data_IF_182592831215
#
_entry.id   IF_182592831215
#
_cell.length_a   1.000
_cell.length_b   1.000
_cell.length_c   1.000
_cell.angle_alpha   90.00
_cell.angle_beta   90.00
_cell.angle_gamma   90.00
#
_symmetry.space_group_name_H-M   'P 1'
#
loop_
_entity.id
_entity.type
_entity.pdbx_description
1 polymer ?
#
# COMPACT_ATOMS: atom_id res chain seq x y z
N UNK A 1 -27.65 -25.79 -10.77
CA UNK A 1 -26.79 -25.26 -12.29
C UNK A 1 -25.47 -25.98 -12.39
N UNK A 2 -25.41 -26.04 -13.93
CA UNK A 2 -24.42 -26.69 -14.58
C UNK A 2 -22.95 -25.77 -14.86
N UNK A 3 -21.75 -25.94 -14.67
CA UNK A 3 -20.41 -25.61 -14.94
C UNK A 3 -20.52 -25.00 -16.74
N UNK A 4 -20.27 -24.24 -16.65
CA UNK A 4 -20.45 -23.01 -18.14
C UNK A 4 -18.86 -24.37 -18.83
N UNK A 5 -19.48 -24.96 -19.75
CA UNK A 5 -18.67 -25.82 -20.70
C UNK A 5 -17.54 -25.16 -21.24
N UNK A 6 -17.55 -23.74 -21.50
CA UNK A 6 -16.49 -23.14 -22.10
C UNK A 6 -15.21 -22.34 -20.80
N UNK A 7 -15.61 -22.94 -19.75
CA UNK A 7 -14.60 -22.34 -18.95
C UNK A 7 -12.99 -22.47 -18.89
N UNK A 8 -12.58 -21.85 -19.17
CA UNK A 8 -10.88 -22.11 -19.31
C UNK A 8 -10.07 -21.48 -19.06
N UNK A 9 -8.66 -21.46 -18.56
CA UNK A 9 -8.07 -20.60 -17.52
C UNK A 9 -8.22 -20.01 -16.45
N UNK A 10 -8.74 -21.17 -15.50
CA UNK A 10 -9.27 -21.19 -14.39
C UNK A 10 -8.14 -21.48 -13.04
N UNK A 11 -7.76 -20.16 -12.47
CA UNK A 11 -6.69 -19.92 -11.34
C UNK A 11 -7.50 -20.41 -10.16
N UNK A 12 -8.63 -20.07 -9.44
CA UNK A 12 -9.54 -20.25 -8.68
C UNK A 12 -10.91 -20.70 -8.59
N UNK A 13 -11.76 -21.46 -7.78
CA UNK A 13 -13.24 -21.37 -7.65
C UNK A 13 -13.48 -22.00 -6.06
N UNK A 14 -14.72 -20.65 -5.90
CA UNK A 14 -15.52 -20.86 -4.83
C UNK A 14 -17.00 -21.05 -5.02
N UNK A 15 -17.38 -21.32 -3.86
CA UNK A 15 -19.11 -22.12 -4.04
C UNK A 15 -19.57 -20.64 -2.68
N UNK A 16 -20.49 -20.45 -3.07
CA UNK A 16 -21.78 -20.15 -2.13
C UNK A 16 -23.11 -21.01 -1.93
N UNK A 17 -23.91 -20.37 -1.51
CA UNK A 17 -25.05 -21.62 -1.05
C UNK A 17 -25.99 -21.88 -2.33
N UNK A 18 -25.96 -20.98 -3.25
CA UNK A 18 -27.06 -21.57 -4.63
C UNK A 18 -25.79 -21.07 -6.28
N UNK A 19 -24.61 -20.73 -5.74
CA UNK A 19 -23.91 -20.02 -6.79
C UNK A 19 -22.47 -20.36 -6.86
N UNK A 20 -21.59 -20.51 -7.72
CA UNK A 20 -20.73 -20.28 -7.65
C UNK A 20 -19.29 -19.23 -8.31
N UNK A 21 -18.24 -19.27 -8.56
CA UNK A 21 -17.50 -18.36 -9.04
C UNK A 21 -16.10 -18.59 -9.61
N UNK A 22 -15.77 -18.36 -10.72
CA UNK A 22 -14.34 -18.92 -11.17
C UNK A 22 -13.31 -17.89 -11.30
N UNK A 23 -12.14 -17.39 -10.81
CA UNK A 23 -11.27 -16.42 -11.07
C UNK A 23 -10.34 -17.25 -12.18
N UNK A 24 -9.91 -16.46 -13.55
CA UNK A 24 -9.70 -16.67 -14.32
C UNK A 24 -8.47 -16.16 -14.17
N UNK A 25 -6.82 -16.77 -15.15
CA UNK A 25 -5.72 -16.34 -14.97
C UNK A 25 -5.56 -14.70 -15.38
N UNK A 26 -6.33 -14.42 -16.66
CA UNK A 26 -6.56 -12.81 -16.72
C UNK A 26 -7.03 -12.06 -15.98
N UNK A 27 -7.38 -12.59 -14.56
CA UNK A 27 -8.06 -11.61 -13.59
C UNK A 27 -9.70 -11.08 -14.25
N UNK A 28 -10.58 -12.12 -15.21
CA UNK A 28 -11.69 -12.09 -14.85
C UNK A 28 -12.30 -13.23 -13.86
N UNK A 29 -13.93 -12.87 -13.59
CA UNK A 29 -14.42 -13.63 -12.94
C UNK A 29 -15.64 -13.96 -13.72
N UNK A 30 -15.77 -15.37 -13.73
CA UNK A 30 -16.48 -15.91 -14.23
C UNK A 30 -18.09 -16.61 -13.37
N UNK A 31 -19.40 -15.97 -13.04
CA UNK A 31 -19.98 -16.88 -12.17
C UNK A 31 -21.29 -17.54 -12.42
N UNK A 32 -21.43 -18.64 -11.93
CA UNK A 32 -22.86 -19.39 -12.60
C UNK A 32 -23.45 -20.03 -11.45
N UNK A 33 -25.21 -20.10 -11.65
CA UNK A 33 -25.78 -20.54 -10.44
C UNK A 33 -27.26 -19.90 -10.06
N UNK A 34 -27.62 -20.34 -9.36
CA UNK A 34 -29.00 -19.33 -8.93
C UNK A 34 -28.19 -17.33 -8.67
N UNK A 35 -28.96 -16.63 -9.60
CA UNK A 35 -28.71 -15.23 -9.58
C UNK A 35 -29.82 -14.35 -8.97
N UNK A 36 -30.23 -14.81 -8.58
CA UNK A 36 -30.89 -13.97 -7.31
C UNK A 36 -30.08 -12.73 -6.53
N UNK A 37 -30.34 -11.51 -6.53
CA UNK A 37 -29.97 -10.48 -6.14
C UNK A 37 -28.14 -9.90 -7.21
N UNK A 38 -28.80 -10.57 -8.29
CA UNK A 38 -27.07 -10.38 -8.93
C UNK A 38 -26.19 -11.18 -8.76
N UNK A 39 -25.93 -12.24 -7.30
CA UNK A 39 -24.50 -12.60 -7.20
C UNK A 39 -24.03 -13.64 -8.32
N UNK A 40 -24.38 -13.77 -9.37
CA UNK A 40 -23.63 -14.42 -10.10
C UNK A 40 -22.69 -13.45 -11.40
N UNK A 41 -23.67 -12.27 -11.51
CA UNK A 41 -23.62 -11.83 -12.98
C UNK A 41 -22.65 -10.23 -12.45
N UNK A 42 -23.17 -9.82 -10.55
CA UNK A 42 -21.61 -9.15 -10.37
C UNK A 42 -21.41 -7.89 -10.98
N UNK A 43 -21.81 -7.17 -11.92
CA UNK A 43 -21.32 -6.16 -12.68
C UNK A 43 -20.20 -6.86 -13.87
N UNK A 44 -20.65 -6.81 -15.53
CA UNK A 44 -20.03 -7.90 -16.06
C UNK A 44 -18.50 -7.07 -16.34
N UNK A 45 -18.02 -6.76 -15.85
CA UNK A 45 -16.52 -5.76 -15.53
C UNK A 45 -15.77 -6.00 -14.81
N UNK A 46 -15.39 -6.98 -13.76
CA UNK A 46 -14.43 -7.43 -13.01
C UNK A 46 -13.21 -7.73 -13.83
N UNK A 47 -12.37 -6.46 -14.34
CA UNK A 47 -11.01 -6.97 -14.88
C UNK A 47 -9.98 -6.63 -13.55
N UNK A 48 -8.59 -7.06 -13.35
CA UNK A 48 -7.28 -7.36 -12.27
C UNK A 48 -7.86 -7.76 -10.93
N UNK A 49 -8.79 -8.62 -11.22
CA UNK A 49 -8.93 -9.56 -10.26
C UNK A 49 -7.87 -10.50 -9.44
N UNK A 50 -7.29 -10.37 -7.98
CA UNK A 50 -6.64 -11.52 -8.17
C UNK A 50 -6.86 -12.48 -6.50
N UNK A 51 -8.32 -12.43 -6.08
CA UNK A 51 -8.65 -13.05 -5.49
C UNK A 51 -10.26 -13.06 -5.16
N UNK A 52 -10.71 -13.83 -4.88
CA UNK A 52 -12.53 -13.97 -5.07
C UNK A 52 -12.76 -14.77 -3.20
N UNK A 53 -14.45 -14.45 -3.37
CA UNK A 53 -14.87 -15.17 -2.03
C UNK A 53 -16.26 -15.30 -2.39
N UNK A 54 -17.11 -16.35 -1.69
CA UNK A 54 -18.76 -15.96 -1.97
C UNK A 54 -18.81 -16.60 -0.61
N UNK A 55 -19.94 -15.85 -0.64
CA UNK A 55 -21.30 -15.79 1.19
C UNK A 55 -22.15 -17.10 0.39
N UNK A 56 -23.33 -16.80 1.48
CA UNK A 56 -24.80 -16.81 1.13
C UNK A 56 -25.12 -16.72 -0.43
N UNK A 57 -25.84 -15.74 -0.33
CA UNK A 57 -26.52 -14.63 -1.32
C UNK A 57 -25.39 -13.58 -1.72
N UNK A 58 -23.87 -13.65 -1.88
CA UNK A 58 -22.92 -12.28 -1.96
C UNK A 58 -21.71 -13.11 -2.39
N UNK A 59 -20.88 -12.07 -2.85
CA UNK A 59 -20.07 -12.63 -3.69
C UNK A 59 -18.81 -11.42 -3.50
N UNK A 60 -17.72 -11.56 -2.93
CA UNK A 60 -16.54 -11.15 -3.18
C UNK A 60 -15.32 -11.38 -4.02
N UNK A 61 -14.78 -9.75 -4.18
CA UNK A 61 -13.25 -9.84 -5.33
C UNK A 61 -12.37 -9.03 -4.83
N UNK A 62 -11.21 -9.36 -4.60
CA UNK A 62 -9.77 -8.37 -4.24
C UNK A 62 -9.38 -8.56 -5.48
N UNK A 63 -9.43 -6.76 -6.06
CA UNK A 63 -8.20 -6.53 -6.85
C UNK A 63 -6.78 -6.22 -6.14
N UNK A 64 -6.11 -6.22 -7.83
CA UNK A 64 -4.73 -6.09 -7.71
C UNK A 64 -4.37 -4.49 -6.86
N UNK A 65 -5.30 -3.37 -7.32
CA UNK A 65 -5.27 -2.47 -6.46
C UNK A 65 -5.49 -2.46 -4.95
N UNK A 66 -5.61 -3.54 -4.45
CA UNK A 66 -5.85 -4.02 -3.18
C UNK A 66 -7.73 -3.60 -2.58
N UNK A 67 -8.33 -2.87 -3.25
CA UNK A 67 -9.64 -2.69 -3.31
C UNK A 67 -10.11 -3.78 -2.94
N UNK A 68 -11.34 -4.08 -2.73
CA UNK A 68 -12.22 -5.12 -2.44
C UNK A 68 -13.54 -4.56 -3.14
N UNK A 69 -14.28 -5.50 -3.96
CA UNK A 69 -15.98 -5.11 -3.99
C UNK A 69 -16.96 -6.10 -4.32
N UNK A 70 -17.53 -5.73 -3.53
CA UNK A 70 -18.60 -6.51 -3.07
C UNK A 70 -20.41 -6.41 -4.26
N UNK A 71 -20.50 -7.75 -4.54
CA UNK A 71 -21.98 -7.75 -4.55
C UNK A 71 -23.10 -8.76 -4.65
N UNK A 72 -23.94 -8.74 -4.76
CA UNK A 72 -25.05 -9.70 -4.40
C UNK A 72 -26.12 -9.28 -3.05
N UNK A 73 -26.41 -10.30 -2.44
CA UNK A 73 -27.79 -9.73 -1.11
C UNK A 73 -26.55 -8.49 -0.07
N UNK A 74 -27.24 -7.39 0.42
CA UNK A 74 -26.97 -6.30 1.40
C UNK A 74 -27.58 -6.03 2.38
N UNK A 75 -28.98 -7.01 2.65
CA UNK A 75 -30.23 -6.37 3.29
C UNK A 75 -29.20 -6.68 4.48
N UNK A 76 -28.44 -7.12 4.92
CA UNK A 76 -27.54 -7.22 6.29
C UNK A 76 -26.12 -6.64 6.50
N UNK A 77 -26.08 -5.63 5.39
CA UNK A 77 -24.50 -5.00 4.46
C UNK A 77 -23.52 -6.16 4.63
N UNK A 78 -23.71 -7.10 4.13
CA UNK A 78 -22.47 -7.97 3.86
C UNK A 78 -21.52 -7.71 3.22
N UNK A 79 -22.02 -6.94 1.56
CA UNK A 79 -20.89 -6.05 0.68
C UNK A 79 -20.88 -4.91 1.09
N UNK A 80 -21.22 -4.22 2.16
CA UNK A 80 -20.75 -3.00 2.65
C UNK A 80 -19.19 -3.09 3.18
N UNK A 81 -18.31 -2.72 2.15
CA UNK A 81 -17.01 -3.19 2.20
C UNK A 81 -16.84 -1.60 3.80
N UNK A 82 -16.06 -2.15 5.12
CA UNK A 82 -15.85 -0.98 5.55
C UNK A 82 -14.62 -0.63 4.79
N UNK A 83 -14.96 0.73 4.44
CA UNK A 83 -13.35 1.88 4.77
C UNK A 83 -12.34 1.78 5.32
N UNK A 84 -11.11 0.60 4.76
CA UNK A 84 -9.80 0.64 5.30
C UNK A 84 -9.70 2.13 5.43
N UNK A 85 -8.82 2.89 6.45
CA UNK A 85 -8.78 4.06 6.15
C UNK A 85 -8.20 4.26 4.62
N UNK A 86 -8.39 5.07 4.03
CA UNK A 86 -8.13 5.11 2.40
C UNK A 86 -6.15 5.30 1.96
N UNK A 87 -5.73 5.57 3.42
CA UNK A 87 -4.61 4.68 3.23
C UNK A 87 -3.72 4.01 2.88
N UNK A 88 -4.61 2.90 2.87
CA UNK A 88 -4.20 1.34 2.57
C UNK A 88 -4.18 0.97 1.39
N UNK A 89 -4.77 1.80 -0.19
CA UNK A 89 -5.22 1.45 -0.95
C UNK A 89 -5.18 2.22 -1.89
N UNK A 90 -4.15 2.37 -2.44
CA UNK A 90 -4.01 3.02 -3.90
C UNK A 90 -2.17 3.43 -4.13
N UNK A 91 -1.87 3.82 -3.52
CA UNK A 91 0.01 3.37 -3.72
C UNK A 91 0.77 2.87 -3.01
N UNK A 92 1.36 2.17 -4.52
CA UNK A 92 2.11 1.14 -4.58
C UNK A 92 3.63 1.64 -4.44
N UNK A 93 4.32 1.07 -3.86
CA UNK A 93 5.78 1.17 -3.40
C UNK A 93 6.73 0.09 -3.56
N UNK A 94 8.01 0.31 -4.51
CA UNK A 94 9.28 -0.49 -4.76
C UNK A 94 10.34 -0.07 -4.36
N UNK A 95 11.09 -0.52 -3.67
CA UNK A 95 12.22 -0.33 -3.43
C UNK A 95 13.40 -0.43 -4.47
N UNK A 96 13.95 0.48 -4.75
CA UNK A 96 14.87 0.44 -5.41
C UNK A 96 16.49 0.22 -4.82
N UNK A 97 16.98 1.14 -3.79
CA UNK A 97 18.17 0.91 -3.33
C UNK A 97 17.76 1.83 -1.72
N UNK A 98 18.55 1.59 -0.79
CA UNK A 98 18.99 2.22 0.09
C UNK A 98 20.42 2.12 0.72
N UNK A 99 20.68 3.53 1.46
CA UNK A 99 22.40 3.68 1.62
C UNK A 99 21.77 4.47 2.52
N UNK A 100 23.30 4.42 3.88
CA UNK A 100 23.40 5.36 4.62
C UNK A 100 24.96 5.91 4.94
N UNK A 101 25.32 6.98 5.06
CA UNK A 101 26.49 7.15 5.34
C UNK A 101 27.35 6.92 6.88
N UNK A 102 28.45 6.76 6.45
CA UNK A 102 29.16 5.90 7.89
C UNK A 102 30.74 6.88 7.83
N UNK A 103 31.43 7.93 9.14
CA UNK A 103 29.89 8.22 9.95
C UNK A 103 29.27 9.01 9.29
N UNK A 104 27.98 9.51 9.78
CA UNK A 104 27.14 10.21 9.25
C UNK A 104 25.74 10.02 9.64
N UNK A 105 24.64 11.06 9.41
CA UNK A 105 23.26 11.38 10.19
C UNK A 105 22.31 11.42 9.14
N UNK A 106 22.58 10.52 8.08
CA UNK A 106 21.88 10.30 6.64
C UNK A 106 21.29 9.07 6.13
N UNK A 107 20.39 8.68 6.23
CA UNK A 107 19.66 7.81 5.51
C UNK A 107 19.17 8.01 4.17
N UNK A 108 19.75 7.75 3.07
CA UNK A 108 19.04 7.85 1.91
C UNK A 108 18.19 6.46 0.92
N UNK A 109 17.36 6.79 0.40
CA UNK A 109 16.54 5.74 -0.39
C UNK A 109 16.17 6.27 -1.81
N UNK A 110 16.10 5.44 -2.63
CA UNK A 110 14.79 5.62 -3.84
C UNK A 110 14.07 4.60 -3.65
N UNK A 111 12.87 5.07 -4.09
CA UNK A 111 11.42 4.35 -3.98
C UNK A 111 10.77 4.40 -5.24
N UNK A 112 10.34 3.75 -6.28
CA UNK A 112 9.41 3.90 -6.99
C UNK A 112 7.98 3.83 -6.91
N UNK A 113 7.36 5.06 -7.39
CA UNK A 113 5.64 4.98 -6.55
C UNK A 113 4.82 5.49 -7.53
N UNK A 114 4.01 3.94 -7.40
CA UNK A 114 2.66 4.21 -8.33
C UNK A 114 1.42 4.84 -7.37
N UNK A 115 1.27 5.71 -8.06
CA UNK A 115 -0.22 6.34 -7.51
C UNK A 115 -1.42 5.57 -8.31
N UNK A 116 -2.38 4.84 -7.68
CA UNK A 116 -3.39 4.27 -8.02
C UNK A 116 -4.72 5.09 -7.60
N UNK A 117 -4.41 5.93 -6.54
CA UNK A 117 -5.94 6.93 -6.17
C UNK A 117 -5.99 7.58 -7.15
N UNK A 118 -7.18 8.65 -6.39
CA UNK A 118 -7.93 9.63 -7.47
C UNK A 118 -7.34 10.94 -7.26
N UNK A 119 -6.26 11.23 -5.98
CA UNK A 119 -5.76 12.51 -6.10
C UNK A 119 -3.84 12.60 -6.18
N UNK A 120 -3.77 13.79 -6.21
CA UNK A 120 -2.05 13.80 -6.29
C UNK A 120 -1.97 13.74 -4.70
N UNK A 121 -0.40 12.95 -4.66
CA UNK A 121 0.05 12.61 -3.52
C UNK A 121 1.49 13.07 -3.21
N UNK A 122 1.86 13.22 -2.50
CA UNK A 122 3.16 13.90 -2.07
C UNK A 122 3.70 13.21 -0.19
N UNK A 123 4.72 12.95 -0.26
CA UNK A 123 5.43 12.28 0.44
C UNK A 123 6.01 12.80 1.51
N UNK A 124 4.86 12.80 3.00
CA UNK A 124 5.00 13.73 3.86
C UNK A 124 5.76 13.24 5.47
N UNK A 125 5.67 11.94 5.55
CA UNK A 125 6.34 11.44 6.63
C UNK A 125 7.50 10.00 6.60
N UNK A 126 8.53 9.76 6.70
CA UNK A 126 9.05 8.34 7.17
C UNK A 126 8.94 7.96 9.16
N UNK A 127 8.82 6.82 8.90
CA UNK A 127 9.15 6.79 10.76
C UNK A 127 10.02 5.20 10.25
N UNK A 128 10.76 5.35 11.36
CA UNK A 128 11.71 4.08 11.82
C UNK A 128 11.98 4.11 12.94
N UNK A 129 11.92 2.78 13.93
CA UNK A 129 12.55 2.28 15.22
C UNK A 129 11.85 3.96 16.15
N UNK A 130 10.72 3.99 16.22
CA UNK A 130 10.14 5.65 16.55
C UNK A 130 10.29 6.60 16.49
N UNK A 131 11.80 6.69 15.11
CA UNK A 131 11.89 8.34 15.06
C UNK A 131 10.69 8.79 13.66
N UNK A 132 10.20 9.94 13.37
CA UNK A 132 9.65 10.35 12.93
C UNK A 132 9.92 11.50 12.18
N UNK A 133 10.88 10.95 10.84
CA UNK A 133 11.30 12.22 10.15
C UNK A 133 9.94 13.08 8.96
N UNK A 134 9.86 14.34 9.52
CA UNK A 134 8.79 14.92 8.70
C UNK A 134 9.53 15.74 7.38
N UNK A 135 8.66 15.99 6.33
CA UNK A 135 8.39 16.82 5.27
C UNK A 135 7.51 17.90 5.96
N UNK A 136 8.44 19.35 5.75
CA UNK A 136 7.62 20.61 6.34
C UNK A 136 6.60 21.06 5.34
N UNK A 137 6.76 20.77 3.79
CA UNK A 137 5.98 21.27 3.03
C UNK A 137 4.69 20.37 2.23
N UNK A 138 4.64 19.04 3.44
CA UNK A 138 3.29 18.40 2.79
C UNK A 138 2.97 17.97 4.40
N UNK A 139 3.23 17.76 5.49
CA UNK A 139 2.97 17.38 6.79
C UNK A 139 3.97 17.90 8.01
N UNK A 140 3.12 18.61 9.32
CA UNK A 140 3.56 19.10 10.24
C UNK A 140 3.38 18.09 11.49
N UNK A 141 4.10 17.79 11.97
CA UNK A 141 4.19 17.93 13.51
C UNK A 141 4.95 17.96 14.36
N UNK A 142 4.64 18.47 15.44
CA UNK A 142 5.31 18.95 16.71
C UNK A 142 5.55 17.69 17.38
N UNK A 143 7.28 17.62 18.24
CA UNK A 143 7.15 16.78 19.29
C UNK A 143 6.26 17.02 20.58
N UNK A 144 5.73 16.45 21.26
CA UNK A 144 4.96 16.11 22.44
C UNK A 144 5.54 16.54 23.47
N UNK A 145 7.22 16.21 23.58
CA UNK A 145 7.74 16.49 24.40
C UNK A 145 9.35 16.64 24.11
N UNK A 146 10.49 16.41 25.16
CA UNK A 146 11.74 16.62 24.64
C UNK A 146 12.00 15.73 24.34
N UNK A 147 11.76 14.71 24.61
CA UNK A 147 12.16 13.22 24.14
C UNK A 147 11.22 12.31 23.02
N UNK A 148 10.35 13.16 22.47
CA UNK A 148 9.53 12.51 21.52
C UNK A 148 10.72 12.79 20.21
N UNK A 149 11.07 11.73 19.32
CA UNK A 149 12.22 12.01 18.21
C UNK A 149 11.61 12.28 16.87
N UNK A 150 10.89 13.76 16.78
CA UNK A 150 10.35 14.18 15.61
C UNK A 150 11.53 15.05 14.81
N UNK A 151 11.64 14.83 13.60
CA UNK A 151 12.81 15.23 13.22
C UNK A 151 11.83 16.54 11.94
N UNK A 152 11.26 17.38 12.62
CA UNK A 152 10.40 18.27 12.01
C UNK A 152 10.45 18.77 10.58
N UNK A 153 12.08 18.48 9.80
CA UNK A 153 12.40 19.12 9.02
C UNK A 153 13.48 18.03 8.34
N UNK A 154 12.96 16.84 9.05
CA UNK A 154 14.01 15.84 9.00
C UNK A 154 14.11 14.98 7.15
N UNK A 155 13.09 15.10 6.81
CA UNK A 155 12.68 14.58 5.32
C UNK A 155 12.68 15.19 4.19
N UNK A 156 13.43 15.21 3.00
CA UNK A 156 13.27 16.12 1.80
C UNK A 156 13.31 14.66 0.76
N UNK A 157 12.80 15.02 -0.51
CA UNK A 157 12.92 14.65 -1.69
C UNK A 157 12.48 14.37 -2.77
N UNK A 158 13.53 14.53 -4.40
CA UNK A 158 13.45 14.86 -5.76
C UNK A 158 11.95 14.42 -6.09
N UNK A 159 11.32 14.69 -6.61
CA UNK A 159 10.39 14.34 -7.91
C UNK A 159 9.21 15.10 -7.66
N UNK A 160 8.75 15.92 -6.35
CA UNK A 160 7.61 16.35 -6.50
C UNK A 160 5.92 15.75 -5.92
N UNK A 161 5.24 16.05 -6.30
CA UNK A 161 4.14 14.95 -6.18
C UNK A 161 3.70 14.25 -7.85
N UNK A 162 2.90 12.62 -6.54
CA UNK A 162 2.87 11.67 -7.69
C UNK A 162 1.28 12.23 -7.97
N UNK A 163 1.04 12.06 -9.35
CA UNK A 163 -0.80 12.72 -9.98
C UNK A 163 -1.33 10.97 -10.06
N UNK A 164 -2.57 11.05 -10.00
CA UNK A 164 -3.54 9.78 -9.97
C UNK A 164 -2.98 9.50 -11.23
N UNK A 165 -2.75 7.72 -11.92
CA UNK A 165 -2.17 7.00 -12.82
C UNK A 165 -0.56 7.23 -12.49
N UNK A 166 0.11 8.20 -12.25
CA UNK A 166 1.65 8.24 -12.69
C UNK A 166 2.32 7.16 -11.64
N UNK A 167 3.22 6.43 -12.36
CA UNK A 167 4.72 5.91 -11.55
C UNK A 167 5.83 6.74 -11.69
N UNK A 168 6.35 6.55 -10.41
CA UNK A 168 7.85 8.23 -10.58
C UNK A 168 8.56 7.48 -9.80
N UNK A 169 10.14 7.59 -9.84
CA UNK A 169 11.24 7.61 -8.96
C UNK A 169 10.90 8.59 -7.66
N UNK A 170 11.06 8.13 -6.39
CA UNK A 170 11.42 9.76 -5.45
C UNK A 170 12.06 9.05 -4.74
N UNK A 171 13.65 9.98 -4.79
CA UNK A 171 15.09 9.83 -3.55
C UNK A 171 14.94 10.63 -2.61
N UNK A 172 14.40 10.00 -1.52
CA UNK A 172 14.63 10.65 -0.16
C UNK A 172 16.03 10.28 0.34
N UNK A 173 15.54 11.71 1.33
CA UNK A 173 17.03 12.00 2.42
C UNK A 173 16.14 12.28 3.57
N UNK A 174 16.81 11.42 4.92
CA UNK A 174 16.33 11.50 5.96
C UNK A 174 17.56 12.28 7.17
N UNK A 175 17.63 13.02 7.11
CA UNK A 175 18.39 13.63 8.02
C UNK A 175 18.11 13.93 9.33
N UNK A 176 18.90 13.67 10.77
CA UNK A 176 18.17 14.26 11.59
C UNK A 176 19.52 13.57 12.91
N UNK A 177 19.80 14.76 14.32
CA UNK A 177 21.03 13.77 14.76
C UNK A 177 19.89 12.89 15.61
N UNK A 178 18.37 12.57 15.40
CA UNK A 178 18.00 11.21 16.31
C UNK A 178 18.58 9.53 15.32
N UNK A 179 19.41 9.98 14.40
CA UNK A 179 19.79 8.84 13.66
C UNK A 179 20.99 8.35 14.41
N UNK A 180 21.76 9.07 14.88
CA UNK A 180 22.76 8.96 15.60
C UNK A 180 22.57 8.75 17.44
N UNK A 181 21.89 9.43 17.98
CA UNK A 181 21.06 9.61 19.47
C UNK A 181 20.61 8.02 19.37
N UNK A 182 19.97 7.87 18.75
CA UNK A 182 18.58 6.58 18.79
C UNK A 182 19.45 4.97 18.55
N UNK A 183 21.04 5.44 17.90
CA UNK A 183 21.96 4.33 17.56
C UNK A 183 21.46 3.93 16.33
N UNK A 184 20.61 4.37 15.50
CA UNK A 184 21.12 3.64 14.31
C UNK A 184 22.25 3.72 13.25
N UNK A 185 23.07 4.75 13.14
CA UNK A 185 24.16 4.66 12.67
C UNK A 185 24.93 3.34 12.97
N UNK A 186 24.83 2.58 13.97
CA UNK A 186 24.92 1.04 14.66
C UNK A 186 24.86 0.40 13.51
N UNK A 187 24.04 0.87 12.89
CA UNK A 187 23.32 -0.70 11.65
C UNK A 187 24.83 -1.27 11.19
N UNK A 188 25.99 -0.72 11.30
CA UNK A 188 27.56 -0.86 10.89
C UNK A 188 27.57 -3.04 11.63
N UNK A 189 27.18 -2.73 12.78
CA UNK A 189 27.83 -3.47 13.81
C UNK A 189 26.40 -4.87 13.79
N UNK A 190 25.79 -4.28 13.20
CA UNK A 190 24.69 -5.83 12.96
C UNK A 190 24.66 -6.76 12.46
N UNK A 191 24.74 -8.22 12.31
CA UNK A 191 24.81 -8.86 11.60
C UNK A 191 23.94 -9.09 10.25
N UNK A 192 22.98 -7.77 10.24
CA UNK A 192 22.15 -7.79 9.34
C UNK A 192 22.11 -6.86 8.42
N UNK A 193 22.53 -6.08 7.37
CA UNK A 193 22.49 -4.25 7.06
C UNK A 193 21.19 -4.66 6.43
N UNK A 194 20.06 -4.10 7.10
CA UNK A 194 18.40 -4.16 6.58
C UNK A 194 18.02 -3.53 7.49
N UNK A 195 17.13 -2.49 6.90
CA UNK A 195 15.86 -1.52 7.94
C UNK A 195 14.72 -2.13 7.27
N UNK A 196 13.76 -1.37 8.21
CA UNK A 196 12.15 -1.14 7.72
C UNK A 196 11.64 0.28 8.53
N UNK A 197 10.27 0.49 8.04
CA UNK A 197 9.77 1.66 8.11
C UNK A 197 8.67 1.78 7.66
N UNK A 198 7.87 2.85 8.00
CA UNK A 198 6.40 3.09 7.26
C UNK A 198 6.50 4.52 6.58
N UNK A 199 5.99 4.31 5.51
CA UNK A 199 6.06 5.69 4.47
C UNK A 199 4.60 6.19 4.71
N UNK A 200 4.59 7.71 4.60
CA UNK A 200 3.21 8.54 4.79
C UNK A 200 2.82 8.88 3.56
N UNK A 201 2.24 8.75 2.41
CA UNK A 201 1.77 9.99 1.64
C UNK A 201 0.17 10.54 1.87
N UNK A 202 0.49 12.11 1.75
CA UNK A 202 -0.83 13.09 1.51
C UNK A 202 -1.30 13.18 0.28
N UNK A 203 -2.97 13.10 0.34
CA UNK A 203 -3.52 13.86 -0.83
C UNK A 203 -3.57 15.68 -0.24
N UNK A 204 -4.25 16.09 -1.48
CA UNK A 204 -4.79 17.99 -1.23
C UNK A 204 -5.55 17.66 0.29
N UNK A 205 -6.37 17.23 0.60
CA UNK A 205 -7.29 16.69 1.45
C UNK A 205 -6.55 16.85 3.12
N UNK A 206 -5.43 16.35 2.76
CA UNK A 206 -4.45 15.66 3.95
C UNK A 206 -4.93 14.50 4.50
N UNK A 207 -5.75 13.34 3.67
CA UNK A 207 -5.77 11.96 4.19
C UNK A 207 -4.29 11.55 3.76
N UNK A 208 -4.18 10.45 4.85
CA UNK A 208 -2.69 9.98 4.69
C UNK A 208 -2.76 8.79 3.87
N UNK A 209 -1.76 8.25 3.23
CA UNK A 209 -1.76 7.05 2.80
C UNK A 209 -0.38 6.22 3.06
N UNK A 210 -0.20 4.98 3.89
CA UNK A 210 0.80 4.82 4.59
C UNK A 210 1.09 2.81 4.21
N UNK A 211 2.49 2.89 3.67
CA UNK A 211 3.19 1.93 3.14
C UNK A 211 4.05 1.57 3.59
N UNK A 212 4.45 -0.04 3.62
CA UNK A 212 5.50 -0.62 4.49
C UNK A 212 6.70 -0.95 3.75
N UNK A 213 7.96 -0.29 3.81
CA UNK A 213 9.06 -0.17 3.27
C UNK A 213 10.22 -1.00 3.79
N UNK A 214 10.73 -1.70 3.17
CA UNK A 214 12.27 -2.53 4.05
C UNK A 214 12.86 -2.83 2.75
N UNK A 215 14.18 -3.13 2.94
CA UNK A 215 15.52 -3.78 2.43
C UNK A 215 16.88 -3.84 2.96
N UNK A 216 17.73 -4.49 2.71
CA UNK A 216 19.34 -4.05 2.03
C UNK A 216 19.42 -2.31 2.71
N UNK A 217 20.32 -2.15 3.31
CA UNK A 217 20.55 -1.12 3.20
C UNK A 217 22.08 -0.60 3.35
N UNK A 218 22.63 -0.58 2.21
CA UNK A 218 24.14 -0.10 2.11
C UNK A 218 25.11 0.76 3.05
N UNK A 219 25.91 0.68 3.89
CA UNK A 219 27.33 1.24 3.90
C UNK A 219 28.16 2.20 3.05
N UNK A 220 27.98 3.39 3.40
CA UNK A 220 28.83 3.98 2.09
C UNK A 220 30.08 4.81 3.61
N UNK A 221 31.25 4.24 3.01
CA UNK A 221 32.48 5.04 3.60
C UNK A 221 32.63 6.04 2.82
N UNK A 222 33.38 7.23 3.66
CA UNK A 222 34.05 8.20 2.71
C UNK A 222 35.40 8.79 3.36
#
# INVERSE_FOLDING_TARGET
TNVPATLTGVTTIVAGNTHALALKSDGTVVGWGDDLFGKTTGGAAQTGIVAIAAGSDHSLALKSDGTVVGWGDNTSGQITIPALPDAARGVNVEMIDAKYRVPGRALEFTIKVTNNTNSPIRLGEYTAANIRWMNPEVSKAEPADSHDPVAVNGLSYEGGAVMPGETKLLKVTCTDAAWETYRLAKLIYDPDSRFGGLIFFFDEEGNRSVVAIGGPLLPVFI
#
